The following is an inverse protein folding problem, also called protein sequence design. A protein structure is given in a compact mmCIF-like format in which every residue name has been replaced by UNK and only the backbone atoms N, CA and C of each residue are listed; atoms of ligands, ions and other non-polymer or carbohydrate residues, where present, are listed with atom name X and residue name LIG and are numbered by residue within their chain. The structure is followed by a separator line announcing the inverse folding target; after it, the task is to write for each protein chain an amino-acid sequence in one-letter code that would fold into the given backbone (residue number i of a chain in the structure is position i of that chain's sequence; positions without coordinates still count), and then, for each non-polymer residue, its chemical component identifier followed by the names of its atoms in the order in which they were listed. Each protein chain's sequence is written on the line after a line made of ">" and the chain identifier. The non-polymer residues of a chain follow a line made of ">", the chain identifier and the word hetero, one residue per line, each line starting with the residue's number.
data_IF_344692649542
#
_entry.id   IF_344692649542
#
_cell.length_a   1.000
_cell.length_b   1.000
_cell.length_c   1.000
_cell.angle_alpha   90.00
_cell.angle_beta   90.00
_cell.angle_gamma   90.00
#
_symmetry.space_group_name_H-M   'P 1'
#
loop_
_entity.id
_entity.type
_entity.pdbx_description
1 polymer ?
#
# COMPACT_ATOMS: atom_id res chain seq x y z
N UNK A 1 -11.20 -4.06 -11.76
CA UNK A 1 -11.62 -2.68 -12.08
C UNK A 1 -10.05 -1.65 -11.85
N UNK A 2 -10.10 -0.36 -12.23
CA UNK A 2 -9.00 0.18 -11.90
C UNK A 2 -8.27 0.51 -10.88
N UNK A 3 -7.19 0.39 -10.50
CA UNK A 3 -6.64 0.66 -8.54
C UNK A 3 -6.91 1.94 -8.27
N UNK A 4 -7.01 2.60 -9.34
CA UNK A 4 -7.83 3.98 -8.81
C UNK A 4 -9.04 3.98 -8.29
N UNK A 5 -9.86 3.54 -9.02
CA UNK A 5 -11.36 3.35 -7.77
C UNK A 5 -11.34 2.05 -7.12
N UNK A 6 -10.59 1.50 -6.67
CA UNK A 6 -10.65 0.18 -6.05
C UNK A 6 -10.57 0.61 -4.41
N UNK A 7 -10.32 2.09 -3.70
CA UNK A 7 -10.46 2.65 -2.44
C UNK A 7 -12.02 2.17 -1.85
N UNK A 8 -12.69 1.72 -0.87
CA UNK A 8 -13.34 1.27 -0.38
C UNK A 8 -14.19 -0.01 -0.94
N UNK A 9 -13.98 -0.85 -2.16
CA UNK A 9 -14.21 -1.84 -2.99
C UNK A 9 -13.12 -3.09 -1.45
N UNK A 10 -14.14 -4.45 -1.95
CA UNK A 10 -13.67 -5.41 -0.95
C UNK A 10 -12.98 -6.56 -1.87
N UNK A 11 -11.64 -6.79 -1.77
CA UNK A 11 -10.86 -7.40 -2.78
C UNK A 11 -11.27 -8.64 -2.94
N UNK A 12 -11.04 -9.44 -4.48
CA UNK A 12 -12.32 -10.54 -4.19
C UNK A 12 -11.23 -11.65 -4.08
N UNK A 13 -9.54 -11.47 -3.77
CA UNK A 13 -8.65 -12.59 -3.75
C UNK A 13 -7.49 -11.90 -3.06
N UNK A 14 -6.79 -12.68 -2.62
CA UNK A 14 -5.29 -12.46 -2.48
C UNK A 14 -4.22 -11.72 -3.58
N UNK A 15 -3.85 -10.57 -3.13
CA UNK A 15 -2.83 -10.13 -4.13
C UNK A 15 -1.63 -10.68 -3.25
N UNK A 16 -0.36 -11.32 -3.99
CA UNK A 16 0.99 -11.99 -3.62
C UNK A 16 1.37 -11.07 -4.26
N UNK A 17 2.77 -10.56 -3.40
CA UNK A 17 4.39 -10.42 -3.93
C UNK A 17 4.59 -10.96 -5.33
N UNK A 18 5.26 -10.33 -6.35
CA UNK A 18 6.39 -10.71 -7.47
C UNK A 18 7.41 -10.62 -7.17
N UNK A 19 7.47 -9.65 -6.10
CA UNK A 19 9.19 -9.25 -5.81
C UNK A 19 9.13 -8.90 -4.86
N UNK A 20 10.72 -8.34 -4.79
CA UNK A 20 10.84 -8.12 -3.00
C UNK A 20 10.71 -6.76 -3.30
N UNK A 21 10.06 -6.22 -2.27
CA UNK A 21 10.04 -4.85 -1.93
C UNK A 21 10.88 -4.03 -0.68
N UNK A 22 11.96 -3.07 -0.90
CA UNK A 22 12.49 -2.97 -2.18
C UNK A 22 12.95 -3.77 -2.53
N UNK A 23 13.35 -4.21 -3.88
CA UNK A 23 13.84 -4.97 -5.24
C UNK A 23 15.55 -5.15 -5.27
N UNK A 24 16.12 -4.04 -4.31
CA UNK A 24 17.52 -4.27 -3.70
C UNK A 24 17.48 -3.56 -2.19
N UNK A 25 18.93 -3.59 -2.01
CA UNK A 25 19.33 -3.16 -0.34
C UNK A 25 20.08 -1.44 -0.98
N UNK A 26 19.61 -0.41 -0.40
CA UNK A 26 19.59 0.96 -0.75
C UNK A 26 20.11 1.79 0.51
N UNK A 27 20.35 2.81 0.66
CA UNK A 27 20.98 3.66 1.64
C UNK A 27 19.69 4.29 2.22
N UNK A 28 19.85 5.07 3.19
CA UNK A 28 18.91 5.95 4.09
C UNK A 28 19.21 7.06 3.90
N UNK A 29 20.45 7.33 3.65
CA UNK A 29 21.08 8.71 4.00
C UNK A 29 22.52 8.92 3.18
N UNK A 30 23.07 9.93 2.90
CA UNK A 30 24.14 10.87 1.88
C UNK A 30 25.08 9.91 2.68
N UNK A 31 26.16 9.38 1.91
CA UNK A 31 27.65 8.92 2.51
C UNK A 31 28.20 7.91 1.83
N UNK A 32 28.99 7.17 2.53
CA UNK A 32 29.96 6.27 1.93
C UNK A 32 29.35 5.18 2.35
N UNK A 33 29.00 4.33 1.08
CA UNK A 33 28.42 2.68 1.39
C UNK A 33 30.44 2.12 1.38
N UNK A 34 29.95 1.20 2.62
CA UNK A 34 31.81 0.32 3.11
C UNK A 34 31.67 -0.89 3.58
N UNK A 35 32.38 -1.71 3.95
CA UNK A 35 32.23 -3.00 4.79
C UNK A 35 32.32 -2.08 6.26
N UNK A 36 31.15 -2.15 7.27
CA UNK A 36 31.44 -1.85 8.71
C UNK A 36 32.63 -2.49 9.32
N UNK A 37 33.29 -3.61 9.18
CA UNK A 37 34.08 -4.32 9.43
C UNK A 37 35.27 -3.46 9.89
N UNK A 38 35.39 -3.01 8.39
CA UNK A 38 36.78 -2.27 8.26
C UNK A 38 36.59 -0.96 8.79
N UNK A 39 35.31 -0.25 9.36
CA UNK A 39 35.05 0.88 10.21
C UNK A 39 35.24 0.09 11.35
N UNK A 40 35.60 -0.33 12.14
CA UNK A 40 35.59 -1.14 13.49
C UNK A 40 37.01 -0.07 14.08
N UNK A 41 36.72 0.50 15.01
CA UNK A 41 37.50 1.36 15.89
C UNK A 41 37.67 2.75 15.68
N UNK A 42 37.42 2.89 14.07
CA UNK A 42 37.16 4.60 13.85
C UNK A 42 36.58 5.70 15.08
N UNK A 43 37.47 6.13 15.05
CA UNK A 43 37.19 7.83 15.78
C UNK A 43 37.82 8.79 15.67
N UNK A 44 37.29 9.85 15.94
CA UNK A 44 37.99 11.42 15.96
C UNK A 44 39.25 11.30 16.20
N UNK A 45 40.04 10.49 17.35
CA UNK A 45 41.41 10.56 17.32
C UNK A 45 41.81 9.67 16.94
N UNK A 46 41.68 8.80 16.06
CA UNK A 46 42.04 7.17 15.33
C UNK A 46 40.71 6.94 14.21
N UNK A 47 41.20 7.81 13.02
CA UNK A 47 40.22 7.43 12.23
C UNK A 47 40.43 6.56 11.19
N UNK A 48 39.71 5.65 10.34
CA UNK A 48 39.36 5.04 9.33
C UNK A 48 39.84 5.46 8.01
N UNK A 49 40.43 4.67 7.44
CA UNK A 49 41.28 5.55 5.98
C UNK A 49 40.38 4.48 4.57
N UNK A 50 39.93 5.30 3.96
CA UNK A 50 39.07 4.69 2.66
C UNK A 50 39.32 5.31 1.59
N UNK A 51 40.07 4.28 0.74
CA UNK A 51 39.89 5.05 -1.15
C UNK A 51 38.41 4.71 -1.16
N UNK A 52 38.49 6.12 -2.32
CA UNK A 52 37.04 6.19 -2.99
C UNK A 52 37.29 5.74 -4.26
N UNK A 53 36.38 4.64 -4.63
CA UNK A 53 36.50 4.03 -5.85
C UNK A 53 35.22 4.06 -6.91
N UNK A 54 34.31 5.10 -6.46
CA UNK A 54 33.23 5.11 -7.50
C UNK A 54 32.15 6.18 -6.63
N UNK A 55 31.09 6.54 -7.45
CA UNK A 55 29.80 7.39 -7.17
C UNK A 55 28.67 6.52 -7.26
N UNK A 56 27.76 6.54 -6.65
CA UNK A 56 26.34 5.99 -6.86
C UNK A 56 25.69 6.88 -6.82
N UNK A 57 24.43 7.33 -7.55
CA UNK A 57 23.59 8.36 -7.93
C UNK A 57 22.06 7.93 -7.59
N UNK A 58 21.13 7.83 -6.85
CA UNK A 58 19.50 7.47 -6.59
C UNK A 58 19.51 6.82 -8.60
N UNK A 59 19.10 5.73 -8.41
CA UNK A 59 18.55 5.24 -10.19
C UNK A 59 19.46 4.54 -10.61
N UNK A 60 20.36 4.20 -10.20
CA UNK A 60 22.03 3.70 -11.01
C UNK A 60 22.41 2.46 -10.29
N UNK A 61 22.42 1.87 -11.41
CA UNK A 61 23.21 0.47 -10.74
C UNK A 61 24.28 0.37 -10.66
N UNK A 62 25.13 -0.27 -9.45
CA UNK A 62 26.72 0.52 -9.61
C UNK A 62 26.86 -0.79 -10.23
N UNK A 63 28.33 -0.28 -11.40
CA UNK A 63 28.58 -1.00 -12.01
C UNK A 63 30.43 -1.83 -11.46
N UNK A 64 30.28 -1.83 -10.51
CA UNK A 64 31.90 -1.95 -9.23
C UNK A 64 30.99 -2.61 -8.22
N UNK A 65 32.25 -3.36 -7.34
CA UNK A 65 32.00 -3.76 -6.01
C UNK A 65 33.13 -2.83 -5.28
N UNK A 66 33.23 -2.99 -3.93
CA UNK A 66 33.66 -2.69 -3.12
C UNK A 66 34.99 -3.63 -2.56
N UNK A 67 35.64 -3.86 -2.05
CA UNK A 67 36.71 -4.44 -0.90
C UNK A 67 36.96 -3.52 0.39
N UNK A 68 37.64 -4.60 1.13
CA UNK A 68 37.94 -4.06 2.71
C UNK A 68 38.70 -3.09 2.47
N UNK A 69 38.62 -1.86 3.26
CA UNK A 69 39.22 -0.30 2.87
C UNK A 69 39.00 0.11 1.70
N UNK A 70 37.76 -0.41 0.73
CA UNK A 70 37.22 0.89 0.10
C UNK A 70 36.05 1.48 0.35
N UNK A 71 35.19 2.53 -0.37
CA UNK A 71 34.16 3.26 -0.08
C UNK A 71 33.70 3.54 -1.24
N UNK A 72 32.77 4.03 -1.50
CA UNK A 72 32.21 4.13 -3.05
C UNK A 72 30.87 5.40 -2.19
N UNK A 73 31.00 6.54 -2.74
CA UNK A 73 29.64 7.85 -2.19
C UNK A 73 28.92 7.22 -2.96
N UNK A 74 27.76 7.28 -1.93
CA UNK A 74 26.26 6.92 -1.87
C UNK A 74 25.24 7.98 -1.48
N UNK A 75 24.19 8.55 -2.64
CA UNK A 75 22.96 8.98 -2.54
C UNK A 75 21.91 8.36 -1.53
N UNK A 76 21.12 9.00 -0.82
CA UNK A 76 19.93 8.34 -0.09
C UNK A 76 19.18 7.40 -1.17
N UNK A 77 18.92 6.81 -1.41
CA UNK A 77 18.18 5.58 -2.06
C UNK A 77 18.96 5.08 -2.87
N UNK A 78 20.27 5.31 -2.97
CA UNK A 78 21.38 4.91 -4.05
C UNK A 78 21.35 3.40 -3.76
N UNK A 79 21.63 2.52 -4.59
CA UNK A 79 21.79 1.40 -4.48
C UNK A 79 23.18 0.61 -3.89
N UNK A 80 23.51 -0.03 -3.19
CA UNK A 80 24.45 -0.97 -2.13
C UNK A 80 25.36 -1.08 -3.15
N UNK A 81 26.60 -0.88 -3.27
CA UNK A 81 27.20 -1.89 -4.15
C UNK A 81 27.66 -3.42 -4.01
N UNK A 82 28.04 -4.28 -4.27
CA UNK A 82 28.64 -5.34 -4.27
C UNK A 82 29.76 -5.25 -2.99
N UNK A 83 29.55 -6.43 -2.14
CA UNK A 83 30.54 -5.65 -0.95
C UNK A 83 30.55 -4.66 0.19
N UNK A 84 29.72 -3.90 0.18
CA UNK A 84 29.19 -3.00 1.02
C UNK A 84 28.07 -3.26 2.08
N UNK A 85 27.82 -3.20 3.34
CA UNK A 85 26.92 -4.41 4.21
C UNK A 85 26.50 -2.52 5.28
N UNK A 86 27.16 -1.63 4.80
CA UNK A 86 27.00 -0.20 5.85
C UNK A 86 27.00 0.82 5.24
N UNK A 87 25.97 1.91 5.55
CA UNK A 87 26.79 3.43 4.61
C UNK A 87 27.21 4.02 6.24
N UNK A 88 28.61 4.87 6.11
CA UNK A 88 28.54 6.20 6.71
C UNK A 88 28.29 7.29 6.32
N UNK A 89 27.48 8.01 7.37
CA UNK A 89 26.69 9.20 6.83
C UNK A 89 27.96 10.47 6.55
N UNK A 90 27.81 11.91 5.69
CA UNK A 90 28.97 12.41 5.14
C UNK A 90 29.36 13.35 6.30
N UNK A 91 28.63 13.49 7.40
CA UNK A 91 29.09 13.99 8.53
C UNK A 91 30.03 13.37 9.09
N UNK A 92 30.10 12.11 9.11
CA UNK A 92 30.98 11.17 10.02
C UNK A 92 32.24 10.59 8.93
N UNK A 93 32.38 11.72 8.26
CA UNK A 93 33.50 10.88 6.58
C UNK A 93 34.23 12.50 6.20
N UNK A 94 35.49 12.54 6.66
CA UNK A 94 36.02 14.11 5.86
C UNK A 94 36.83 13.66 4.85
N UNK A 95 36.51 14.17 3.75
CA UNK A 95 37.54 13.89 2.24
C UNK A 95 39.04 14.71 2.30
N UNK A 96 39.66 13.84 2.65
CA UNK A 96 41.20 13.85 2.54
C UNK A 96 41.75 14.70 0.86
N UNK A 97 41.47 13.66 -0.05
CA UNK A 97 41.65 14.02 -1.25
C UNK A 97 40.48 13.93 -2.29
N UNK A 98 40.46 13.66 -3.58
CA UNK A 98 39.63 13.07 -4.33
C UNK A 98 39.10 11.37 -4.43
N UNK A 99 40.30 10.89 -3.93
CA UNK A 99 40.10 9.76 -3.98
C UNK A 99 40.13 8.74 -2.62
N UNK A 100 40.64 9.64 -1.60
CA UNK A 100 40.86 9.30 -0.07
C UNK A 100 39.82 10.02 0.76
N UNK A 101 38.85 9.03 1.89
CA UNK A 101 38.12 9.91 3.15
C UNK A 101 38.98 8.95 4.62
N UNK A 102 38.59 9.81 5.31
CA UNK A 102 38.81 9.56 6.58
C UNK A 102 37.43 9.30 6.81
N UNK A 103 36.91 7.91 8.71
CA UNK A 103 35.63 7.68 9.09
C UNK A 103 36.04 8.23 10.10
N UNK A 104 35.38 8.92 10.89
CA UNK A 104 35.58 9.35 12.04
C UNK A 104 34.54 8.50 13.28
N UNK A 105 33.71 7.84 12.71
CA UNK A 105 33.47 6.77 13.25
C UNK A 105 32.45 5.74 13.00
N UNK A 106 33.17 4.11 13.97
CA UNK A 106 32.65 3.05 13.26
C UNK A 106 31.19 2.55 13.21
N UNK A 107 30.60 1.99 11.97
CA UNK A 107 29.31 1.66 12.18
C UNK A 107 29.26 -0.10 11.94
N UNK A 108 27.54 -0.03 12.62
CA UNK A 108 27.21 -1.66 12.44
C UNK A 108 27.34 -2.34 11.30
N UNK A 109 27.10 -3.80 10.57
CA UNK A 109 26.68 -4.20 9.85
C UNK A 109 25.28 -3.83 9.64
N UNK A 110 24.39 -3.21 8.28
CA UNK A 110 23.62 -3.03 8.58
C UNK A 110 22.80 -1.71 8.35
N UNK A 111 23.56 -0.94 9.08
CA UNK A 111 23.24 0.13 9.33
C UNK A 111 23.66 1.34 8.53
N UNK A 112 21.94 2.08 8.00
CA UNK A 112 21.73 3.33 7.73
C UNK A 112 21.82 2.69 6.19
N UNK A 113 21.33 1.29 6.00
CA UNK A 113 20.50 0.29 4.62
C UNK A 113 19.26 -0.23 4.72
N UNK A 114 18.65 -0.24 4.27
CA UNK A 114 17.64 -0.89 3.83
C UNK A 114 17.50 -2.19 3.14
N UNK A 115 17.38 -3.34 3.11
CA UNK A 115 18.13 -4.49 2.53
C UNK A 115 17.03 -4.93 1.52
N UNK A 116 17.07 -5.44 1.18
CA UNK A 116 15.83 -5.91 -0.30
C UNK A 116 14.98 -6.90 0.35
N UNK A 117 13.32 -6.43 0.24
CA UNK A 117 12.82 -7.59 0.95
C UNK A 117 11.88 -6.68 2.42
N UNK A 118 12.47 -6.29 2.91
CA UNK A 118 12.80 -5.78 4.31
C UNK A 118 11.02 -5.16 4.30
N UNK A 119 10.49 -4.80 3.54
CA UNK A 119 8.59 -4.39 3.43
C UNK A 119 7.93 -5.51 3.39
N UNK A 120 8.41 -6.06 2.25
CA UNK A 120 7.63 -7.26 1.36
C UNK A 120 8.72 -8.42 1.07
N UNK A 121 8.97 -9.56 1.39
CA UNK A 121 9.68 -10.77 0.24
C UNK A 121 8.71 -10.78 -0.66
N UNK A 122 9.76 -11.52 -1.50
CA UNK A 122 8.67 -11.98 -3.16
C UNK A 122 8.07 -13.11 -2.49
N UNK A 123 6.54 -13.34 -2.88
CA UNK A 123 5.45 -14.08 -2.53
C UNK A 123 4.71 -14.08 -1.32
N UNK A 124 5.35 -12.87 -0.50
CA UNK A 124 4.31 -12.38 0.70
C UNK A 124 3.21 -11.94 0.42
N UNK A 125 1.86 -11.82 0.80
CA UNK A 125 0.62 -11.77 0.94
C UNK A 125 0.50 -10.11 1.22
N UNK A 126 0.54 -9.14 0.30
CA UNK A 126 0.34 -7.54 -0.12
C UNK A 126 -1.42 -7.39 0.85
N UNK A 127 -2.07 -7.92 0.10
CA UNK A 127 -3.67 -7.85 0.74
C UNK A 127 -4.33 -9.16 0.65
N UNK A 128 -5.20 -9.13 1.47
CA UNK A 128 -6.08 -10.66 1.54
C UNK A 128 -7.29 -10.26 1.17
N UNK A 129 -7.95 -11.31 0.21
CA UNK A 129 -9.55 -11.38 -0.10
C UNK A 129 -10.25 -10.85 0.99
N UNK A 130 -11.32 -10.61 0.75
CA UNK A 130 -12.63 -9.93 1.47
C UNK A 130 -12.43 -8.74 2.71
N UNK A 131 -11.19 -8.51 2.16
CA UNK A 131 -10.65 -7.02 2.98
C UNK A 131 -11.15 -5.93 2.26
N UNK A 132 -12.01 -4.72 2.79
CA UNK A 132 -11.99 -3.56 2.12
C UNK A 132 -10.89 -2.65 2.06
N UNK A 133 -10.54 -2.01 0.94
CA UNK A 133 -9.16 -1.79 0.20
C UNK A 133 -9.15 -0.19 1.00
N UNK A 134 -8.31 0.07 1.72
CA UNK A 134 -8.19 1.28 2.26
C UNK A 134 -7.21 2.37 0.90
N UNK A 135 -7.21 3.92 1.40
CA UNK A 135 -5.73 4.29 0.45
C UNK A 135 -4.31 4.00 0.98
N UNK A 136 -4.18 3.31 1.76
CA UNK A 136 -2.83 2.47 2.12
C UNK A 136 -2.47 1.72 1.49
N UNK A 137 -3.50 0.98 1.16
CA UNK A 137 -3.56 -0.60 0.75
C UNK A 137 -3.56 -0.59 -1.12
N UNK A 138 -4.01 1.07 -1.24
CA UNK A 138 -3.90 1.35 -2.88
C UNK A 138 -2.93 1.47 -2.99
N UNK A 139 -1.80 2.32 -2.61
CA UNK A 139 -0.59 2.91 -1.99
C UNK A 139 0.71 1.70 -2.46
N UNK A 140 0.25 0.61 -1.49
CA UNK A 140 1.17 -0.32 -1.62
C UNK A 140 1.05 -1.58 -2.85
N UNK A 141 -0.10 -1.61 -3.12
CA UNK A 141 -0.48 -2.15 -4.99
C UNK A 141 0.12 -1.27 -6.06
N UNK A 142 0.03 -0.16 -5.87
CA UNK A 142 0.90 0.73 -7.12
C UNK A 142 2.12 0.44 -6.77
N UNK A 143 2.95 0.36 -5.43
CA UNK A 143 4.43 0.54 -5.42
C UNK A 143 4.88 -1.29 -5.73
N UNK A 144 4.01 -1.95 -6.21
CA UNK A 144 4.20 -3.49 -6.64
C UNK A 144 3.93 -3.31 -8.57
N UNK A 145 3.66 -2.00 -8.70
CA UNK A 145 2.80 -1.79 -10.18
C UNK A 145 1.77 -2.18 -10.51
N UNK A 146 1.34 -2.57 -9.43
CA UNK A 146 -0.39 -3.27 -10.05
C UNK A 146 -1.27 -1.69 -10.40
N UNK A 147 -1.25 -1.82 -11.69
CA UNK A 147 -2.91 -1.14 -12.19
C UNK A 147 -4.13 -1.09 -12.20
N UNK A 148 -4.52 -2.59 -11.66
CA UNK A 148 -6.32 -3.27 -11.72
C UNK A 148 -5.73 -4.37 -10.56
N UNK A 149 -7.04 -4.41 -9.72
CA UNK A 149 -7.39 -5.11 -9.06
C UNK A 149 -8.59 -5.89 -8.95
N UNK A 150 -8.94 -7.19 -8.67
CA UNK A 150 -10.06 -7.94 -9.24
C UNK A 150 -10.84 -7.90 -7.69
N UNK A 151 -12.27 -6.79 -7.55
CA UNK A 151 -12.73 -6.68 -6.11
C UNK A 151 -14.27 -7.73 -6.61
N UNK A 152 -14.57 -7.88 -5.23
CA UNK A 152 -16.21 -8.43 -5.94
C UNK A 152 -17.57 -7.40 -6.11
N UNK A 153 -18.17 -7.61 -6.82
CA UNK A 153 -19.38 -6.86 -6.81
C UNK A 153 -19.59 -6.14 -5.90
N UNK A 154 -20.66 -4.84 -5.94
CA UNK A 154 -21.59 -4.63 -5.15
C UNK A 154 -22.82 -4.90 -5.09
N UNK A 155 -23.23 -5.84 -3.64
CA UNK A 155 -24.29 -6.61 -3.22
C UNK A 155 -25.48 -4.98 -3.75
N UNK A 156 -26.55 -5.81 -4.65
CA UNK A 156 -27.55 -5.05 -4.91
C UNK A 156 -29.12 -5.28 -3.82
N UNK A 157 -29.49 -4.02 -3.12
CA UNK A 157 -30.42 -4.17 -2.21
C UNK A 157 -31.97 -3.80 -2.79
N UNK A 158 -32.89 -4.31 -2.55
CA UNK A 158 -33.92 -3.64 -3.18
C UNK A 158 -34.64 -3.20 -1.48
N UNK A 159 -35.34 -1.97 -1.84
CA UNK A 159 -36.35 -1.60 -0.49
C UNK A 159 -37.62 -1.36 -0.69
N UNK A 160 -38.55 -1.72 -0.26
CA UNK A 160 -39.89 -1.99 -0.59
C UNK A 160 -40.74 -1.45 0.49
N UNK A 161 -40.98 0.13 0.52
CA UNK A 161 -42.19 0.57 1.62
C UNK A 161 -43.56 -0.02 1.22
N UNK A 162 -44.35 0.20 2.31
CA UNK A 162 -45.45 -0.27 1.79
C UNK A 162 -46.56 1.26 2.70
N UNK A 163 -47.32 1.34 2.21
CA UNK A 163 -48.11 2.53 2.88
C UNK A 163 -49.22 3.17 1.59
N UNK A 164 -50.86 3.20 1.86
CA UNK A 164 -51.24 4.08 0.98
C UNK A 164 -51.31 5.57 1.22
N UNK A 165 -50.63 5.71 2.20
CA UNK A 165 -50.32 7.33 2.38
C UNK A 165 -48.90 7.59 1.47
N UNK A 166 -47.95 6.41 2.09
CA UNK A 166 -46.90 6.65 0.98
C UNK A 166 -46.91 7.47 -0.54
N UNK A 167 -48.10 5.91 -1.10
CA UNK A 167 -48.29 5.76 -2.21
C UNK A 167 -48.97 7.25 -3.10
N UNK A 168 -49.65 7.45 -2.45
CA UNK A 168 -50.54 8.69 -2.49
C UNK A 168 -49.75 9.83 -2.61
N UNK A 169 -48.74 10.00 -1.94
CA UNK A 169 -48.08 11.23 -2.07
C UNK A 169 -47.78 11.91 -0.45
N UNK A 170 -49.00 11.70 0.53
CA UNK A 170 -49.66 12.55 1.67
C UNK A 170 -48.38 12.07 2.70
N UNK A 171 -47.75 11.87 2.85
CA UNK A 171 -46.64 10.75 3.73
C UNK A 171 -45.03 10.84 2.81
N UNK A 172 -44.49 11.24 3.26
CA UNK A 172 -43.04 10.98 2.30
C UNK A 172 -42.09 9.93 2.88
N UNK A 173 -41.82 8.84 1.97
CA UNK A 173 -40.90 7.96 2.04
C UNK A 173 -40.05 8.24 2.81
N UNK A 174 -39.27 8.72 3.97
CA UNK A 174 -38.60 9.28 4.74
C UNK A 174 -37.55 7.77 5.28
N UNK A 175 -38.26 6.77 5.75
CA UNK A 175 -37.62 5.52 5.82
C UNK A 175 -36.57 4.65 5.11
N UNK A 176 -37.59 4.87 4.06
CA UNK A 176 -37.08 4.11 2.57
C UNK A 176 -35.71 4.66 2.01
N UNK A 177 -35.75 6.27 2.25
CA UNK A 177 -34.98 6.69 1.80
C UNK A 177 -33.73 6.40 2.67
N UNK A 178 -33.40 6.99 4.29
CA UNK A 178 -33.06 7.16 4.95
C UNK A 178 -31.93 5.19 4.64
N UNK A 179 -32.68 4.21 4.90
CA UNK A 179 -32.19 3.45 4.81
C UNK A 179 -31.30 2.84 3.40
N UNK A 180 -32.13 3.85 2.36
CA UNK A 180 -31.09 3.63 0.96
C UNK A 180 -29.82 4.28 0.79
N UNK A 181 -30.13 5.45 2.05
CA UNK A 181 -28.86 6.15 2.20
C UNK A 181 -27.50 5.71 3.02
N UNK A 182 -27.72 4.31 3.78
CA UNK A 182 -27.19 3.86 4.96
C UNK A 182 -26.52 3.01 3.90
N UNK A 183 -27.79 1.74 2.93
CA UNK A 183 -27.02 0.65 2.19
C UNK A 183 -26.49 1.30 0.81
N UNK A 184 -26.05 2.53 0.76
CA UNK A 184 -24.80 3.11 -0.35
C UNK A 184 -24.08 3.59 0.55
N UNK A 185 -23.87 4.02 1.77
CA UNK A 185 -22.32 4.15 2.48
C UNK A 185 -22.20 2.58 2.58
N UNK A 186 -22.56 1.81 2.92
CA UNK A 186 -21.96 0.55 2.99
C UNK A 186 -21.65 -0.01 1.83
N UNK A 187 -22.13 0.79 0.53
CA UNK A 187 -21.31 0.08 -0.44
C UNK A 187 -22.47 -0.78 -1.56
N UNK A 188 -23.46 -0.59 -1.37
CA UNK A 188 -24.26 -1.44 -2.07
C UNK A 188 -25.13 -0.61 -3.29
N UNK A 189 -25.38 -1.27 -4.30
CA UNK A 189 -26.45 -0.83 -5.24
C UNK A 189 -27.80 -0.73 -4.45
N UNK A 190 -28.76 0.08 -4.27
CA UNK A 190 -29.96 0.28 -4.20
C UNK A 190 -30.92 0.31 -5.73
N UNK A 191 -32.17 -0.42 -5.49
CA UNK A 191 -33.39 0.27 -6.12
C UNK A 191 -34.21 0.57 -5.03
N UNK A 192 -35.22 1.42 -4.58
CA UNK A 192 -36.23 1.75 -3.89
C UNK A 192 -37.85 1.48 -5.04
N UNK A 193 -38.88 0.89 -4.37
CA UNK A 193 -40.15 0.71 -4.82
C UNK A 193 -41.33 1.18 -3.66
N UNK A 194 -41.63 1.81 -3.58
CA UNK A 194 -43.10 2.25 -2.84
C UNK A 194 -44.31 1.55 -3.28
N UNK A 195 -45.06 0.62 -2.57
CA UNK A 195 -46.42 -0.36 -2.83
C UNK A 195 -47.56 -0.27 -2.06
N UNK A 196 -48.61 -0.26 -2.60
CA UNK A 196 -49.84 -0.09 -1.85
C UNK A 196 -49.84 -1.15 -0.62
N UNK A 197 -50.45 -1.23 0.77
CA UNK A 197 -50.69 -1.88 1.73
C UNK A 197 -51.51 -3.01 1.21
N UNK A 198 -51.37 -3.39 0.60
CA UNK A 198 -51.81 -4.72 0.36
C UNK A 198 -51.06 -6.14 -0.03
N UNK A 199 -51.70 -7.39 0.62
CA UNK A 199 -51.01 -8.84 0.56
C UNK A 199 -50.12 -8.48 -0.68
N UNK A 200 -50.91 -8.93 -1.61
CA UNK A 200 -50.95 -9.32 -3.55
C UNK A 200 -50.29 -8.27 -3.79
N UNK A 201 -50.02 -6.77 -3.93
CA UNK A 201 -49.30 -5.81 -4.13
C UNK A 201 -47.51 -6.15 -3.46
N UNK A 202 -47.94 -6.14 -2.33
CA UNK A 202 -46.71 -6.54 -1.64
C UNK A 202 -45.63 -8.08 -2.25
N UNK A 203 -46.64 -9.30 -2.24
CA UNK A 203 -45.68 -10.06 -2.58
C UNK A 203 -45.05 -9.88 -4.02
N UNK A 204 -46.01 -9.46 -4.94
CA UNK A 204 -45.66 -9.33 -6.16
C UNK A 204 -44.40 -8.91 -6.47
N UNK A 205 -44.49 -7.49 -5.50
CA UNK A 205 -42.99 -6.49 -5.55
C UNK A 205 -41.65 -7.42 -4.85
N UNK A 206 -41.95 -8.30 -3.73
CA UNK A 206 -40.89 -9.04 -3.05
C UNK A 206 -40.46 -10.56 -4.36
N UNK A 207 -41.52 -10.85 -4.77
CA UNK A 207 -41.18 -11.69 -6.09
C UNK A 207 -40.13 -11.30 -7.37
N UNK A 208 -40.58 -10.15 -7.30
CA UNK A 208 -39.86 -9.14 -8.50
C UNK A 208 -38.20 -9.08 -7.87
N UNK A 209 -38.44 -8.26 -6.71
CA UNK A 209 -37.19 -7.89 -6.16
C UNK A 209 -35.78 -9.04 -5.66
N UNK A 210 -37.02 -9.98 -5.09
CA UNK A 210 -35.79 -11.35 -5.23
C UNK A 210 -35.53 -12.01 -6.88
N UNK A 211 -35.62 -11.68 -7.53
CA UNK A 211 -35.23 -12.27 -8.94
C UNK A 211 -34.03 -11.06 -9.34
N UNK A 212 -33.51 -10.15 -8.68
CA UNK A 212 -32.76 -9.07 -9.43
C UNK A 212 -31.61 -8.78 -8.33
N UNK A 213 -32.00 -8.54 -6.82
CA UNK A 213 -31.26 -8.13 -5.38
C UNK A 213 -30.92 -9.55 -4.90
N UNK A 214 -30.12 -8.71 -4.02
CA UNK A 214 -29.02 -9.98 -3.28
C UNK A 214 -29.80 -9.89 -1.81
N UNK A 215 -30.54 -8.77 -1.26
CA UNK A 215 -31.19 -8.54 -0.10
C UNK A 215 -32.48 -7.93 -0.50
N UNK A 216 -33.33 -8.11 0.19
CA UNK A 216 -34.82 -7.37 0.31
C UNK A 216 -34.94 -6.55 1.53
N UNK A 217 -35.36 -5.25 1.42
CA UNK A 217 -35.22 -5.08 3.33
C UNK A 217 -36.81 -4.73 2.96
N UNK A 218 -38.04 -4.68 3.82
CA UNK A 218 -39.17 -4.07 3.36
C UNK A 218 -39.24 -3.46 4.85
N UNK A 219 -40.28 -2.23 4.26
CA UNK A 219 -40.81 -1.09 6.09
C UNK A 219 -42.12 -0.50 5.61
N UNK A 220 -42.73 -0.71 6.46
CA UNK A 220 -44.58 -1.01 6.82
C UNK A 220 -44.65 -1.87 7.89
N UNK A 221 -46.06 -1.56 8.19
CA UNK A 221 -46.52 -1.99 9.01
C UNK A 221 -46.72 -1.38 10.57
N UNK A 222 -47.72 -0.77 11.05
CA UNK A 222 -47.56 -0.37 12.01
C UNK A 222 -48.66 -0.54 12.11
#
# INVERSE_FOLDING_TARGET
>A
IALTEAAGRILAQDVVADADLPDFARSTVDGYAVQAASTFGAAEASPAFFQVVGSIAMGESPGFSIAAGQAARIATGGMLPPGADSVVMLEHADALDEATIEVLRSVAPGQHVITAGEDFEKTAVIAYGGRRLRPQDIGVLAAFGRTRVRVTRRPVVGIISTGDEVVSGRTPDSNGLAIAVLCRELGAEVERQVVPDRLDDLTTALEAAAGWSDAVITIGGV
#
